data_IF_124397914781
#
_entry.id   IF_124397914781
#
_cell.length_a   1.000
_cell.length_b   1.000
_cell.length_c   1.000
_cell.angle_alpha   90.00
_cell.angle_beta   90.00
_cell.angle_gamma   90.00
#
_symmetry.space_group_name_H-M   'P 1'
#
loop_
_entity.id
_entity.type
_entity.pdbx_description
1 polymer ?
#
# COMPACT_ATOMS: atom_id res chain seq x y z
N UNK A 1 30.04 13.59 13.06
CA UNK A 1 29.04 13.45 13.49
C UNK A 1 29.50 12.74 14.86
N UNK A 2 28.99 12.82 16.05
CA UNK A 2 29.27 12.22 17.32
C UNK A 2 28.01 11.50 17.95
N UNK A 3 28.13 10.38 17.64
CA UNK A 3 27.31 9.39 18.31
C UNK A 3 27.19 9.12 19.86
N UNK A 4 26.38 8.74 20.53
CA UNK A 4 26.04 8.82 22.04
C UNK A 4 25.24 7.55 22.17
N UNK A 5 25.59 6.52 22.89
CA UNK A 5 24.97 4.99 23.21
C UNK A 5 25.03 5.09 24.66
N UNK A 6 24.19 3.81 24.74
CA UNK A 6 24.10 3.52 26.29
C UNK A 6 24.41 1.87 26.00
N UNK A 7 24.62 1.47 25.04
CA UNK A 7 24.78 0.00 24.29
C UNK A 7 26.82 0.11 23.68
N UNK A 8 27.70 -0.43 24.83
CA UNK A 8 29.17 -0.90 25.01
C UNK A 8 29.10 -2.40 24.27
N UNK A 9 28.13 -3.08 24.24
CA UNK A 9 28.29 -4.36 23.40
C UNK A 9 28.29 -4.73 21.77
N UNK A 10 27.53 -3.39 21.53
CA UNK A 10 27.52 -3.15 19.90
C UNK A 10 28.60 -2.67 19.17
N UNK A 11 29.34 -3.58 18.11
CA UNK A 11 30.23 -2.95 17.21
C UNK A 11 30.03 -1.31 16.58
N UNK A 12 30.91 -0.32 16.37
CA UNK A 12 30.44 0.53 15.79
C UNK A 12 30.18 0.90 14.40
N UNK A 13 30.24 -0.45 13.66
CA UNK A 13 29.58 -0.61 12.50
C UNK A 13 28.40 -0.60 12.63
N UNK A 14 27.65 -1.61 13.78
CA UNK A 14 26.12 -1.36 13.85
C UNK A 14 25.31 -0.74 14.66
N UNK A 15 26.23 0.05 14.86
CA UNK A 15 25.98 1.36 15.81
C UNK A 15 25.38 2.78 14.78
N UNK A 16 26.88 2.70 13.74
CA UNK A 16 26.31 3.35 13.04
C UNK A 16 24.98 3.28 11.80
N UNK A 17 25.05 1.98 11.55
CA UNK A 17 23.95 1.13 10.82
C UNK A 17 22.58 1.52 11.76
N UNK A 18 22.34 1.20 12.38
CA UNK A 18 21.01 1.59 13.43
C UNK A 18 20.59 2.90 13.52
N UNK A 19 21.78 4.54 13.98
CA UNK A 19 21.77 5.67 13.36
C UNK A 19 21.08 6.09 12.02
N UNK A 20 21.62 5.27 10.79
CA UNK A 20 21.38 5.54 9.79
C UNK A 20 19.81 5.20 9.56
N UNK A 21 19.32 3.82 10.16
CA UNK A 21 17.97 3.86 10.23
C UNK A 21 17.15 4.43 10.82
N UNK A 22 17.43 5.58 11.31
CA UNK A 22 16.87 6.27 12.54
C UNK A 22 16.44 7.20 11.44
N UNK A 23 16.88 7.69 10.43
CA UNK A 23 16.37 8.15 9.10
C UNK A 23 15.28 8.14 7.91
N UNK A 24 15.39 6.80 8.18
CA UNK A 24 13.91 5.92 7.34
C UNK A 24 12.67 6.54 8.47
N UNK A 25 12.47 6.79 9.44
CA UNK A 25 11.58 7.43 9.93
C UNK A 25 11.34 8.82 9.76
N UNK A 26 12.35 9.58 9.67
CA UNK A 26 11.96 11.27 8.75
C UNK A 26 11.51 10.78 7.55
N UNK A 27 11.66 10.36 6.75
CA UNK A 27 11.64 9.70 5.52
C UNK A 27 9.79 8.96 5.31
N UNK A 28 9.81 7.95 6.12
CA UNK A 28 8.39 7.86 6.05
C UNK A 28 7.45 8.67 6.27
N UNK A 29 7.55 9.85 7.89
CA UNK A 29 6.83 10.94 8.09
C UNK A 29 6.85 11.92 6.83
N UNK A 30 8.12 11.94 6.12
CA UNK A 30 7.82 13.04 4.71
C UNK A 30 6.85 12.50 3.57
N UNK A 31 6.78 11.07 3.47
CA UNK A 31 5.75 10.55 2.59
C UNK A 31 4.44 10.26 3.20
N UNK A 32 3.77 10.01 4.29
CA UNK A 32 2.78 10.09 5.43
C UNK A 32 2.81 11.77 5.05
N UNK A 33 2.93 12.95 4.92
CA UNK A 33 2.50 14.05 4.78
C UNK A 33 2.67 14.76 3.83
N UNK A 34 3.14 14.11 2.40
CA UNK A 34 2.89 14.04 1.04
C UNK A 34 1.79 13.67 0.48
N UNK A 35 1.20 12.27 0.92
CA UNK A 35 1.18 11.35 0.11
C UNK A 35 -0.73 11.51 0.85
N UNK A 36 -0.66 12.11 1.76
CA UNK A 36 -2.29 12.40 2.86
C UNK A 36 -2.49 13.67 2.80
N UNK A 37 -3.25 14.50 2.13
CA UNK A 37 -3.74 15.52 2.12
C UNK A 37 -4.33 15.87 3.43
N UNK A 38 -3.48 16.29 4.55
CA UNK A 38 -3.85 16.10 6.14
C UNK A 38 -4.26 17.65 6.34
N UNK A 39 -4.35 18.26 5.29
CA UNK A 39 -4.76 20.18 4.80
C UNK A 39 -6.27 20.18 5.11
N UNK A 40 -7.16 19.06 5.32
CA UNK A 40 -8.49 18.94 5.54
C UNK A 40 -9.07 18.13 6.59
N UNK A 41 -8.54 18.30 7.69
CA UNK A 41 -9.71 17.91 8.86
C UNK A 41 -10.80 17.88 8.29
N UNK A 42 -12.11 16.90 8.24
CA UNK A 42 -13.39 17.32 8.43
C UNK A 42 -13.88 17.66 9.42
N UNK A 43 -13.05 17.33 10.60
CA UNK A 43 -13.59 17.92 12.09
C UNK A 43 -12.76 18.14 12.97
N UNK A 44 -13.13 19.37 13.82
CA UNK A 44 -11.89 19.81 14.80
C UNK A 44 -11.63 19.23 15.82
N UNK A 45 -12.20 17.91 16.08
CA UNK A 45 -11.90 16.95 17.07
C UNK A 45 -10.29 17.04 16.90
N UNK A 46 -9.76 16.45 18.51
CA UNK A 46 -8.60 15.71 18.64
C UNK A 46 -8.87 14.51 18.28
N UNK A 47 -9.71 14.06 18.82
CA UNK A 47 -9.98 12.41 18.33
C UNK A 47 -10.01 11.62 17.17
N UNK A 48 -10.81 12.76 16.06
CA UNK A 48 -10.86 12.77 14.65
C UNK A 48 -9.30 12.67 13.80
N UNK A 49 -8.71 13.57 14.62
CA UNK A 49 -7.05 13.93 13.88
C UNK A 49 -6.42 12.18 14.49
N UNK A 50 -6.64 11.84 15.75
CA UNK A 50 -6.10 11.05 16.08
C UNK A 50 -6.25 9.61 15.06
N UNK A 51 -7.36 9.31 14.91
CA UNK A 51 -7.91 8.07 14.05
C UNK A 51 -7.90 8.69 12.40
N UNK A 52 -7.53 9.35 12.06
CA UNK A 52 -7.11 9.46 10.98
C UNK A 52 -5.41 9.29 10.28
N UNK A 53 -5.28 9.64 11.48
CA UNK A 53 -3.37 9.30 11.56
C UNK A 53 -3.08 8.08 12.23
N UNK A 54 -3.61 7.27 12.39
CA UNK A 54 -4.12 5.90 12.94
C UNK A 54 -4.47 4.95 11.49
N UNK A 55 -4.94 5.46 10.82
CA UNK A 55 -6.07 5.27 9.42
C UNK A 55 -4.93 5.16 8.88
N UNK A 56 -4.41 6.47 8.37
CA UNK A 56 -3.12 6.72 7.49
C UNK A 56 -2.01 5.75 7.73
N UNK A 57 -1.55 5.57 8.72
CA UNK A 57 -0.64 4.50 9.14
C UNK A 57 -0.88 3.21 8.89
N UNK A 58 -1.93 2.68 8.86
CA UNK A 58 -2.30 0.91 8.59
C UNK A 58 -2.27 1.10 7.32
N UNK A 59 -2.90 1.80 6.33
CA UNK A 59 -2.68 1.97 4.99
C UNK A 59 -1.15 2.01 4.68
N UNK A 60 -0.83 2.88 4.72
CA UNK A 60 1.09 2.96 4.11
C UNK A 60 1.61 1.42 4.63
N UNK A 61 1.37 1.00 5.87
CA UNK A 61 1.56 -0.27 6.08
C UNK A 61 1.24 -1.27 4.99
N UNK A 62 0.16 -1.62 5.07
CA UNK A 62 -0.43 -2.62 3.42
C UNK A 62 -0.13 -2.09 2.71
N UNK A 63 -0.09 -0.88 2.18
CA UNK A 63 0.57 -0.85 0.68
C UNK A 63 2.03 -1.16 0.96
N UNK A 64 2.71 -1.41 1.65
CA UNK A 64 4.47 -1.47 1.90
C UNK A 64 4.40 -2.90 2.07
N UNK A 65 3.63 -3.58 2.61
CA UNK A 65 3.44 -4.97 2.37
C UNK A 65 3.18 -5.47 1.17
N UNK A 66 2.32 -5.13 0.47
CA UNK A 66 1.66 -5.22 -1.09
C UNK A 66 2.58 -4.90 -2.07
N UNK A 67 3.42 -3.87 -1.50
CA UNK A 67 4.40 -3.48 -2.22
C UNK A 67 5.76 -4.29 -1.98
N UNK A 68 5.89 -5.40 -1.14
CA UNK A 68 6.98 -6.28 -1.07
C UNK A 68 6.72 -7.79 -1.54
N UNK A 69 5.15 -8.12 -1.60
CA UNK A 69 4.98 -9.42 -2.00
C UNK A 69 4.80 -9.38 -3.58
N UNK A 70 4.72 -8.24 -4.34
CA UNK A 70 4.65 -8.05 -5.73
C UNK A 70 6.32 -8.05 -6.39
N UNK A 71 7.00 -9.28 -7.17
CA UNK A 71 7.81 -9.43 -7.55
C UNK A 71 8.83 -7.98 -8.26
N UNK A 72 7.45 -7.38 -9.36
CA UNK A 72 8.25 -6.66 -9.54
C UNK A 72 8.35 -5.38 -9.35
N UNK A 73 9.17 -4.43 -10.14
CA UNK A 73 9.59 -2.98 -9.30
C UNK A 73 8.60 -2.37 -9.69
N UNK A 74 7.46 -2.08 -9.07
CA UNK A 74 6.48 -0.91 -9.13
C UNK A 74 6.98 0.14 -8.12
N UNK A 75 6.08 1.35 -8.85
CA UNK A 75 6.42 2.67 -7.83
C UNK A 75 5.24 2.65 -7.08
N UNK A 76 5.93 3.40 -5.75
CA UNK A 76 4.79 3.27 -4.63
C UNK A 76 3.22 4.03 -5.25
N UNK A 77 3.58 5.04 -5.80
CA UNK A 77 2.21 6.06 -6.45
C UNK A 77 1.75 5.46 -7.49
N UNK A 78 2.11 4.31 -8.37
CA UNK A 78 1.88 3.35 -9.35
C UNK A 78 1.11 2.40 -8.51
N UNK A 79 1.61 1.65 -7.38
CA UNK A 79 0.41 0.76 -6.63
C UNK A 79 -0.71 1.43 -6.14
N UNK A 80 -0.54 2.47 -5.28
CA UNK A 80 -1.60 3.26 -4.72
C UNK A 80 -2.81 3.54 -5.45
N UNK A 81 -2.47 3.77 -6.94
CA UNK A 81 -3.30 4.38 -7.98
C UNK A 81 -4.06 3.41 -8.33
N UNK A 82 -3.20 2.29 -8.32
CA UNK A 82 -3.88 0.59 -9.03
C UNK A 82 -4.94 0.57 -8.06
N UNK A 83 -3.90 0.03 -6.83
CA UNK A 83 -4.99 0.09 -5.70
C UNK A 83 -6.44 0.48 -5.43
N UNK A 84 -6.72 2.00 -5.69
CA UNK A 84 -8.10 2.71 -5.90
C UNK A 84 -8.67 2.51 -6.89
N UNK A 85 -8.29 1.71 -7.61
CA UNK A 85 -8.83 1.37 -8.88
C UNK A 85 -9.06 -0.07 -8.78
N UNK A 86 -8.65 -0.86 -8.27
CA UNK A 86 -9.05 -2.89 -8.20
C UNK A 86 -9.91 -2.18 -6.79
N UNK A 87 -9.81 -1.86 -5.31
CA UNK A 87 -10.55 -1.37 -4.10
C UNK A 87 -12.01 -1.97 -4.34
N UNK A 88 -12.25 -1.82 -5.40
CA UNK A 88 -14.05 -2.09 -5.84
C UNK A 88 -14.41 -3.21 -6.88
N UNK A 89 -13.34 -3.54 -7.22
CA UNK A 89 -13.47 -4.95 -7.92
C UNK A 89 -13.01 -6.29 -7.00
N UNK A 90 -13.29 -7.49 -7.31
CA UNK A 90 -13.05 -8.50 -6.44
C UNK A 90 -12.25 -9.22 -7.36
N UNK A 91 -10.84 -8.60 -7.63
CA UNK A 91 -9.90 -9.41 -8.04
C UNK A 91 -8.55 -9.92 -6.89
N UNK A 92 -7.50 -11.05 -7.66
CA UNK A 92 -5.97 -11.07 -7.03
C UNK A 92 -5.33 -9.85 -7.28
N UNK A 93 -5.27 -8.96 -6.42
CA UNK A 93 -4.51 -7.84 -6.36
C UNK A 93 -3.40 -8.13 -7.08
N UNK A 94 -2.62 -9.10 -6.26
CA UNK A 94 -1.07 -9.48 -6.27
C UNK A 94 -1.14 -9.88 -7.69
N UNK A 95 -2.04 -11.06 -8.08
CA UNK A 95 -1.72 -11.55 -9.65
C UNK A 95 -1.91 -10.56 -10.80
N UNK A 96 -2.91 -9.82 -10.37
CA UNK A 96 -3.12 -9.05 -11.71
C UNK A 96 -1.60 -7.76 -11.64
N UNK A 97 -1.02 -7.46 -10.58
CA UNK A 97 0.35 -6.99 -10.41
C UNK A 97 1.37 -7.13 -11.12
N UNK A 98 1.23 -8.76 -11.04
CA UNK A 98 2.25 -9.63 -11.86
C UNK A 98 2.23 -9.87 -13.31
N UNK A 99 0.98 -9.94 -13.71
CA UNK A 99 0.50 -10.42 -15.00
C UNK A 99 -0.63 -9.97 -15.45
N UNK A 100 -0.76 -8.25 -16.01
CA UNK A 100 -1.41 -7.72 -16.49
C UNK A 100 -2.33 -8.46 -17.59
N UNK A 101 -2.06 -9.43 -18.27
CA UNK A 101 -2.23 -9.47 -19.70
C UNK A 101 -3.68 -10.99 -19.16
N UNK A 102 -3.18 -12.01 -18.19
CA UNK A 102 -3.81 -13.36 -17.16
C UNK A 102 -5.31 -12.96 -16.41
N UNK A 103 -5.32 -11.26 -16.71
CA UNK A 103 -7.26 -11.41 -15.80
C UNK A 103 -7.41 -10.75 -17.15
N UNK A 104 -7.42 -10.20 -18.62
CA UNK A 104 -8.67 -10.92 -19.45
C UNK A 104 -8.81 -12.27 -19.60
N UNK A 105 -7.95 -13.37 -19.45
CA UNK A 105 -8.35 -14.92 -19.57
C UNK A 105 -8.98 -15.24 -18.40
N UNK A 106 -8.89 -14.57 -17.43
CA UNK A 106 -9.72 -15.04 -16.21
C UNK A 106 -11.28 -14.29 -16.19
N UNK A 107 -11.38 -13.45 -16.64
CA UNK A 107 -12.53 -12.66 -16.61
C UNK A 107 -13.52 -13.20 -18.18
N UNK A 108 -12.39 -13.65 -19.35
CA UNK A 108 -13.40 -14.54 -20.33
C UNK A 108 -13.52 -15.77 -19.65
N UNK A 109 -12.69 -16.69 -18.92
CA UNK A 109 -13.28 -18.30 -18.27
C UNK A 109 -14.30 -17.63 -17.55
N UNK A 110 -14.30 -16.74 -16.72
CA UNK A 110 -15.46 -16.54 -16.08
C UNK A 110 -16.74 -16.33 -16.77
N UNK A 111 -16.77 -15.71 -17.74
CA UNK A 111 -17.76 -15.02 -18.76
C UNK A 111 -18.14 -16.15 -19.31
N UNK A 112 -17.53 -17.83 -19.61
CA UNK A 112 -17.35 -18.53 -20.57
C UNK A 112 -17.83 -19.81 -19.50
N UNK A 113 -18.01 -19.21 -18.24
CA UNK A 113 -19.10 -20.40 -17.27
C UNK A 113 -20.21 -19.81 -16.54
N UNK A 114 -19.92 -19.17 -16.76
CA UNK A 114 -21.65 -18.08 -16.19
C UNK A 114 -22.71 -18.71 -17.40
N UNK A 115 -23.89 -19.15 -16.90
CA UNK A 115 -24.89 -19.83 -17.23
C UNK A 115 -25.71 -18.93 -18.45
N UNK A 116 -25.20 -19.86 -19.73
CA UNK A 116 -26.34 -18.78 -21.07
C UNK A 116 -27.65 -17.63 -20.57
N UNK A 117 -26.76 -16.35 -20.95
CA UNK A 117 -28.22 -15.28 -20.94
C UNK A 117 -29.37 -16.29 -21.42
N UNK A 118 -29.96 -16.24 -20.43
CA UNK A 118 -31.20 -16.92 -20.86
C UNK A 118 -32.34 -15.86 -22.10
N UNK A 119 -32.28 -17.00 -22.90
CA UNK A 119 -33.15 -16.15 -23.98
C UNK A 119 -34.37 -15.90 -23.27
N UNK A 120 -34.66 -14.31 -23.28
CA UNK A 120 -36.12 -13.90 -22.94
C UNK A 120 -36.98 -14.83 -23.96
N UNK A 121 -38.03 -15.73 -23.58
CA UNK A 121 -38.34 -16.38 -24.76
C UNK A 121 -39.58 -15.46 -25.08
N UNK A 122 -39.72 -13.98 -25.22
CA UNK A 122 -40.49 -13.25 -25.56
C UNK A 122 -39.73 -12.47 -26.84
N UNK A 123 -38.55 -12.91 -27.54
CA UNK A 123 -37.80 -11.92 -28.51
C UNK A 123 -38.31 -12.93 -29.78
#
# INVERSE_FOLDING_TARGET
>A
MVLLTNNFELDVKDLEEIYKRRWAIESLYKQIKQNFPLHFFYSDNVNAIQIQTWVVLIANLLCTIIARMIKRHVSFSQLVTMLRFTLMYYTDFISFMENPQNDELIIMAEKANAPPKELDLFD
#
